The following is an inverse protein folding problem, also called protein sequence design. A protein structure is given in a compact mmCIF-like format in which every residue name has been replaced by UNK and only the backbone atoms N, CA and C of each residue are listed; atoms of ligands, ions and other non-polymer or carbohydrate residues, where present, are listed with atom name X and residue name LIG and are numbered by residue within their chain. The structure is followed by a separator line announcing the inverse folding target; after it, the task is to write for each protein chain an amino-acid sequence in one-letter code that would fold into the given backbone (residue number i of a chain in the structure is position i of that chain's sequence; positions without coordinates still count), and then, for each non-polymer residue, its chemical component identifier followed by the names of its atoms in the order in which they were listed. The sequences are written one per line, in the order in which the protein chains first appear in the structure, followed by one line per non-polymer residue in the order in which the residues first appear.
data_IF_430783554245
#
_entry.id   IF_430783554245
#
_cell.length_a   1.000
_cell.length_b   1.000
_cell.length_c   1.000
_cell.angle_alpha   90.00
_cell.angle_beta   90.00
_cell.angle_gamma   90.00
#
_symmetry.space_group_name_H-M   'P 1'
#
loop_
_entity.id
_entity.type
_entity.pdbx_description
1 polymer ?
#
# COMPACT_ATOMS: atom_id res chain seq x y z
N UNK A 1 -1.34 6.05 8.35
CA UNK A 1 -1.90 5.68 7.01
C UNK A 1 -3.90 5.99 7.30
N UNK A 2 -3.97 6.98 6.40
CA UNK A 2 -5.57 7.12 6.68
C UNK A 2 -5.86 6.24 5.94
N UNK A 3 -7.82 5.98 6.61
CA UNK A 3 -8.40 4.64 5.94
C UNK A 3 -8.26 4.87 4.43
N UNK A 4 -8.77 5.96 3.22
CA UNK A 4 -9.10 6.29 2.26
C UNK A 4 -7.93 5.97 1.55
N UNK A 5 -6.66 6.40 2.00
CA UNK A 5 -5.21 6.26 1.33
C UNK A 5 -4.87 4.76 1.70
N UNK A 6 -4.96 4.14 3.15
CA UNK A 6 -5.04 2.52 2.76
C UNK A 6 -5.92 1.92 2.03
N UNK A 7 -7.16 1.84 1.26
CA UNK A 7 -8.15 1.16 0.66
C UNK A 7 -7.44 1.84 -0.80
N UNK A 8 -7.13 2.77 -1.15
CA UNK A 8 -6.32 2.89 -2.42
C UNK A 8 -5.49 2.12 -2.47
N UNK A 9 -4.37 2.13 -1.67
CA UNK A 9 -3.22 1.31 -2.23
C UNK A 9 -3.65 -0.10 -2.21
N UNK A 10 -4.54 -0.51 -1.19
CA UNK A 10 -5.23 -2.14 -1.86
C UNK A 10 -5.87 -2.20 -2.77
N UNK A 11 -6.20 -1.16 -3.68
CA UNK A 11 -7.10 -1.51 -5.09
C UNK A 11 -5.32 -1.35 -6.10
N UNK A 12 -4.80 -0.65 -5.13
CA UNK A 12 -3.58 0.08 -6.32
C UNK A 12 -2.76 -1.87 -6.15
N UNK A 13 -2.80 -2.58 -5.35
CA UNK A 13 -1.52 -3.66 -4.85
C UNK A 13 -2.33 -4.64 -5.48
N UNK A 14 -3.60 -5.03 -4.50
CA UNK A 14 -4.91 -5.94 -5.39
C UNK A 14 -4.73 -6.35 -7.19
N UNK A 15 -4.45 -4.79 -8.01
CA UNK A 15 -4.88 -4.62 -8.89
C UNK A 15 -3.35 -4.82 -10.01
N UNK A 16 -2.49 -4.91 -9.28
CA UNK A 16 -0.89 -5.18 -9.98
C UNK A 16 -0.80 -6.31 -10.54
N UNK A 17 0.22 -6.58 -11.05
CA UNK A 17 0.51 -8.10 -11.77
C UNK A 17 0.61 -8.75 -10.82
N UNK A 18 2.07 -7.95 -10.18
CA UNK A 18 2.22 -9.22 -8.86
C UNK A 18 0.91 -9.55 -8.05
N UNK A 19 0.00 -9.24 -7.22
CA UNK A 19 -0.86 -9.75 -6.59
C UNK A 19 -2.03 -10.65 -7.31
N UNK A 20 -2.45 -10.16 -8.87
CA UNK A 20 -2.47 -10.97 -9.73
C UNK A 20 -2.00 -12.16 -10.53
N UNK A 21 -1.17 -12.11 -10.56
CA UNK A 21 -0.01 -13.47 -11.27
C UNK A 21 0.09 -14.59 -9.87
N UNK A 22 -0.35 -14.49 -8.64
CA UNK A 22 -0.53 -15.03 -7.31
C UNK A 22 -1.85 -16.12 -7.83
N UNK A 23 -1.15 -17.34 -8.29
CA UNK A 23 -2.39 -18.53 -8.42
C UNK A 23 -3.53 -18.63 -7.32
N UNK A 24 -3.56 -17.88 -5.94
CA UNK A 24 -4.12 -18.16 -4.65
C UNK A 24 -5.46 -17.11 -4.90
N UNK A 25 -6.15 -18.40 -4.82
CA UNK A 25 -7.88 -17.92 -4.74
C UNK A 25 -8.11 -16.90 -4.05
N UNK A 26 -7.45 -17.27 -2.83
CA UNK A 26 -7.97 -16.39 -1.49
C UNK A 26 -7.87 -14.79 -1.67
N UNK A 27 -6.56 -13.98 -2.35
CA UNK A 27 -6.45 -12.92 -3.07
C UNK A 27 -7.37 -12.24 -3.63
N UNK A 28 -7.36 -13.23 -4.64
CA UNK A 28 -8.50 -12.75 -6.11
C UNK A 28 -9.77 -12.68 -5.05
N UNK A 29 -10.35 -13.74 -4.22
CA UNK A 29 -11.50 -13.34 -4.03
C UNK A 29 -11.78 -12.66 -2.83
N UNK A 30 -10.53 -11.82 -2.20
CA UNK A 30 -10.04 -10.96 -1.30
C UNK A 30 -10.57 -9.14 -2.10
N UNK A 31 -9.54 -9.22 -3.31
CA UNK A 31 -9.94 -7.81 -4.01
C UNK A 31 -11.09 -8.15 -4.68
N UNK A 32 -12.11 -9.15 -4.71
CA UNK A 32 -13.23 -9.14 -5.71
C UNK A 32 -13.89 -8.57 -4.97
N UNK A 33 -14.25 -9.05 -3.68
CA UNK A 33 -15.26 -8.67 -2.47
C UNK A 33 -14.78 -7.18 -2.09
N UNK A 34 -13.75 -6.50 -2.04
CA UNK A 34 -13.52 -5.06 -1.71
C UNK A 34 -13.61 -4.22 -3.24
N UNK A 35 -13.35 -4.58 -4.50
CA UNK A 35 -14.10 -4.34 -5.41
C UNK A 35 -15.66 -3.92 -5.99
N UNK A 36 -16.13 -4.81 -5.01
CA UNK A 36 -17.26 -5.56 -5.45
C UNK A 36 -18.17 -4.47 -4.35
N UNK A 37 -17.72 -4.49 -2.79
CA UNK A 37 -18.14 -3.27 -2.12
C UNK A 37 -18.08 -1.71 -2.62
N UNK A 38 -17.05 -1.34 -3.19
CA UNK A 38 -16.58 -0.11 -3.90
C UNK A 38 -17.58 0.18 -4.66
N UNK A 39 -17.74 -0.33 -5.94
CA UNK A 39 -18.80 -0.21 -6.72
C UNK A 39 -20.11 -0.53 -6.30
N UNK A 40 -20.44 -0.75 -5.49
CA UNK A 40 -21.76 -0.93 -4.58
C UNK A 40 -22.44 -0.06 -4.04
N UNK A 41 -21.02 0.32 -2.81
CA UNK A 41 -21.90 1.53 -1.88
C UNK A 41 -21.23 2.81 -2.37
N UNK A 42 -20.01 2.79 -3.25
CA UNK A 42 -19.33 3.77 -3.89
C UNK A 42 -19.34 4.00 -5.30
N UNK A 43 -20.37 3.83 -6.46
CA UNK A 43 -20.72 3.69 -7.40
C UNK A 43 -19.93 5.12 -8.48
N UNK A 44 -20.03 6.23 -7.41
CA UNK A 44 -19.17 7.18 -8.03
C UNK A 44 -18.24 7.45 -7.78
N UNK A 45 -17.26 6.27 -7.24
CA UNK A 45 -15.41 6.16 -7.47
C UNK A 45 -15.79 4.85 -8.57
N UNK A 46 -16.65 4.06 -8.77
CA UNK A 46 -15.93 3.19 -9.43
C UNK A 46 -15.31 3.08 -10.91
N UNK A 47 -15.27 4.42 -11.49
CA UNK A 47 -14.22 4.38 -12.70
C UNK A 47 -13.18 5.20 -12.60
N UNK A 48 -12.60 6.09 -11.35
CA UNK A 48 -11.56 5.92 -10.72
C UNK A 48 -10.43 4.61 -10.06
N UNK A 49 -11.39 3.72 -9.87
CA UNK A 49 -11.53 2.05 -9.47
C UNK A 49 -10.76 1.61 -10.84
N UNK A 50 -11.00 1.80 -11.82
CA UNK A 50 -10.84 0.88 -12.94
C UNK A 50 -9.48 1.59 -13.93
N UNK A 51 -9.70 3.01 -13.53
CA UNK A 51 -8.35 3.83 -13.81
C UNK A 51 -6.68 3.28 -13.01
N UNK A 52 -6.48 3.06 -12.02
CA UNK A 52 -6.25 2.84 -10.98
C UNK A 52 -5.97 1.11 -11.18
N UNK A 53 -6.96 0.29 -11.69
CA UNK A 53 -6.69 -1.43 -12.20
C UNK A 53 -5.72 -1.36 -13.19
N UNK A 54 -5.62 -0.26 -14.25
CA UNK A 54 -5.09 0.09 -15.59
C UNK A 54 -3.51 0.52 -15.24
N UNK A 55 -3.15 0.98 -14.36
CA UNK A 55 -2.03 1.85 -13.93
C UNK A 55 -1.99 1.68 -12.38
N UNK A 56 -1.68 0.69 -11.54
CA UNK A 56 -1.71 -0.01 -10.58
C UNK A 56 -0.19 1.48 -9.47
N UNK A 57 0.74 1.56 -10.30
CA UNK A 57 1.62 1.86 -10.07
C UNK A 57 1.56 3.67 -9.79
N UNK A 58 0.77 4.17 -10.45
CA UNK A 58 0.52 5.64 -10.68
C UNK A 58 0.13 6.39 -9.27
N UNK A 59 1.02 7.04 -9.07
CA UNK A 59 0.67 7.76 -7.42
C UNK A 59 -0.36 9.03 -8.03
N UNK A 60 -0.50 9.64 -8.69
CA UNK A 60 -1.95 10.94 -8.83
C UNK A 60 -3.38 10.10 -8.66
N UNK A 61 -3.44 8.55 -9.75
CA UNK A 61 -4.74 7.75 -9.35
C UNK A 61 -4.85 7.76 -8.12
N UNK A 62 -4.16 6.95 -7.67
CA UNK A 62 -4.17 6.28 -5.98
C UNK A 62 -4.37 7.91 -5.14
N UNK A 63 -3.93 8.68 -4.87
CA UNK A 63 -4.27 9.93 -4.51
C UNK A 63 -6.10 10.79 -4.86
N UNK A 64 -6.15 10.49 -6.45
CA UNK A 64 -7.46 10.70 -6.74
C UNK A 64 -8.49 9.85 -6.12
N UNK A 65 -8.33 9.17 -5.91
CA UNK A 65 -9.09 7.50 -5.45
C UNK A 65 -9.71 7.81 -4.10
N UNK A 66 -8.28 7.88 -3.57
CA UNK A 66 -8.15 8.42 -1.92
C UNK A 66 -9.29 9.84 -1.66
N UNK A 67 -9.10 10.94 -2.69
CA UNK A 67 -9.90 12.13 -2.45
C UNK A 67 -11.37 11.89 -2.08
N UNK A 68 -11.83 10.84 -3.73
CA UNK A 68 -12.71 10.48 -4.34
C UNK A 68 -13.67 10.00 -2.39
N UNK A 69 -13.19 9.29 -2.35
CA UNK A 69 -13.20 8.10 -1.30
C UNK A 69 -13.91 9.23 -0.10
N UNK A 70 -12.64 9.90 0.48
CA UNK A 70 -12.82 10.42 1.26
C UNK A 70 -13.90 11.77 1.19
N UNK A 71 -14.69 12.31 0.30
CA UNK A 71 -15.61 13.26 -0.10
C UNK A 71 -17.16 12.00 -0.32
N UNK A 72 -17.23 11.00 -0.53
CA UNK A 72 -17.94 10.38 -0.63
C UNK A 72 -18.11 9.60 1.09
N UNK A 73 -17.25 9.93 2.20
CA UNK A 73 -17.47 9.31 3.13
C UNK A 73 -16.99 7.93 3.35
N UNK A 74 -16.26 8.06 2.88
CA UNK A 74 -15.65 6.24 2.88
C UNK A 74 -14.46 6.12 4.14
N UNK A 75 -14.60 7.24 4.94
CA UNK A 75 -13.47 6.95 5.61
C UNK A 75 -13.67 6.80 7.02
N UNK A 76 -15.02 6.90 7.08
CA UNK A 76 -15.92 6.09 8.31
C UNK A 76 -16.49 4.47 8.09
N UNK A 77 -16.13 4.36 6.81
CA UNK A 77 -16.56 2.58 6.37
C UNK A 77 -15.70 1.80 6.79
N UNK A 78 -15.76 0.98 8.40
CA UNK A 78 -15.37 0.44 8.92
C UNK A 78 -15.12 -0.81 7.94
N UNK A 79 -16.60 -1.40 7.24
CA UNK A 79 -16.50 -2.67 6.85
C UNK A 79 -14.98 -2.46 5.29
N UNK A 80 -15.50 -1.39 4.82
CA UNK A 80 -14.49 -1.39 3.85
C UNK A 80 -13.08 -1.21 4.07
N UNK A 81 -12.76 -0.67 5.06
CA UNK A 81 -11.18 -1.09 5.61
C UNK A 81 -11.36 -1.99 6.17
N UNK A 82 -11.74 -2.85 6.34
CA UNK A 82 -11.54 -4.07 7.23
C UNK A 82 -11.06 -5.14 5.63
N UNK A 83 -12.17 -4.88 4.85
CA UNK A 83 -11.48 -5.42 3.06
C UNK A 83 -10.64 -5.13 2.91
N UNK A 84 -10.08 -3.65 2.44
CA UNK A 84 -8.75 -3.60 2.59
C UNK A 84 -7.17 -4.14 3.45
N UNK A 85 -7.45 -4.38 4.50
CA UNK A 85 -6.47 -4.38 5.54
C UNK A 85 -6.93 -6.24 5.25
N UNK A 86 -7.59 -6.74 5.34
CA UNK A 86 -7.38 -8.38 4.73
C UNK A 86 -6.70 -8.40 3.32
N UNK A 87 -7.24 -8.14 2.29
CA UNK A 87 -6.66 -8.21 1.39
C UNK A 87 -5.01 -7.48 1.26
N UNK A 88 -5.04 -6.75 1.48
CA UNK A 88 -2.87 -6.48 1.92
C UNK A 88 -2.26 -7.44 2.62
N UNK A 89 -3.23 -8.21 4.07
CA UNK A 89 -2.53 -8.65 5.35
C UNK A 89 -2.31 -10.47 4.38
N UNK A 90 -3.37 -10.86 3.86
CA UNK A 90 -3.25 -11.51 2.52
C UNK A 90 -1.95 -11.54 1.23
N UNK A 91 -1.81 -10.56 0.61
CA UNK A 91 -0.55 -10.47 -0.11
C UNK A 91 0.41 -10.63 0.75
N UNK A 92 0.90 -10.04 1.83
CA UNK A 92 1.82 -9.89 2.67
C UNK A 92 2.19 -11.07 2.69
N UNK A 93 1.40 -12.25 3.98
CA UNK A 93 1.50 -13.83 3.78
C UNK A 93 2.10 -14.22 2.53
N UNK A 94 1.54 -14.18 1.92
CA UNK A 94 2.14 -14.84 0.76
C UNK A 94 2.76 -14.63 -0.55
N UNK A 95 3.13 -13.06 -0.81
CA UNK A 95 4.26 -12.76 -1.02
C UNK A 95 5.10 -11.32 -0.27
N UNK A 96 6.36 -11.68 0.32
CA UNK A 96 6.71 -10.78 0.58
C UNK A 96 7.81 -9.62 -0.58
N UNK A 97 7.58 -9.60 -2.02
CA UNK A 97 8.08 -9.57 -2.98
C UNK A 97 7.19 -8.09 -3.94
N UNK A 98 6.36 -8.16 -3.69
CA UNK A 98 5.42 -6.82 -4.14
C UNK A 98 5.79 -6.17 -3.40
N UNK A 99 5.82 -4.76 -4.19
CA UNK A 99 6.45 -3.37 -3.57
C UNK A 99 5.44 -2.86 -2.32
N UNK A 100 6.21 -3.55 -1.19
CA UNK A 100 5.08 -2.58 0.04
C UNK A 100 5.79 -1.41 -0.36
N UNK A 101 4.92 -0.50 0.15
CA UNK A 101 5.20 0.93 0.56
C UNK A 101 5.91 0.90 2.61
N UNK A 102 6.44 -0.35 2.72
CA UNK A 102 7.56 -0.37 3.87
C UNK A 102 8.23 -1.63 3.38
N UNK A 103 9.35 -1.36 3.81
CA UNK A 103 10.39 -2.41 3.24
C UNK A 103 10.78 -3.72 4.88
N UNK A 104 10.21 -3.11 5.82
CA UNK A 104 10.38 -4.12 7.03
C UNK A 104 8.88 -2.94 7.91
N UNK A 105 8.20 -4.26 8.17
CA UNK A 105 7.02 -3.72 9.14
C UNK A 105 6.94 -4.53 10.59
N UNK A 106 6.97 -4.31 11.51
CA UNK A 106 7.21 -5.20 13.11
C UNK A 106 5.80 -4.33 13.46
N UNK A 107 5.01 -5.45 14.00
CA UNK A 107 3.89 -5.20 15.10
C UNK A 107 3.51 -5.63 16.29
N UNK A 108 3.37 -5.59 17.24
CA UNK A 108 3.42 -6.05 18.52
C UNK A 108 4.04 -6.74 18.82
N UNK A 109 5.38 -6.78 18.45
CA UNK A 109 6.43 -7.90 18.65
C UNK A 109 7.03 -7.84 20.08
N UNK A 110 6.98 -9.23 20.62
CA UNK A 110 7.99 -9.29 21.65
C UNK A 110 8.79 -9.98 21.97
N UNK A 111 10.27 -9.99 22.15
CA UNK A 111 11.37 -11.01 21.75
C UNK A 111 12.18 -11.13 23.12
N UNK A 112 12.45 -11.51 23.79
CA UNK A 112 13.48 -12.08 24.66
C UNK A 112 15.04 -11.73 24.92
N UNK A 113 15.26 -11.34 23.20
CA UNK A 113 16.55 -11.38 22.95
C UNK A 113 16.52 -10.03 22.24
N UNK A 114 17.61 -10.03 21.38
CA UNK A 114 17.67 -8.98 20.35
C UNK A 114 17.56 -8.86 18.95
N UNK A 115 16.61 -7.65 18.79
CA UNK A 115 16.41 -7.13 17.01
C UNK A 115 16.94 -6.90 16.48
N UNK A 116 18.03 -7.41 15.24
CA UNK A 116 18.29 -6.47 13.92
C UNK A 116 18.08 -6.67 12.88
N UNK A 117 17.85 -5.32 12.22
CA UNK A 117 17.27 -5.07 11.09
C UNK A 117 18.56 -5.05 10.12
N UNK A 118 19.09 -5.05 9.14
CA UNK A 118 19.95 -4.36 8.38
C UNK A 118 19.98 -4.72 6.77
N UNK A 119 19.93 -3.78 6.14
CA UNK A 119 20.42 -3.61 4.57
C UNK A 119 19.13 -3.00 4.35
N UNK A 120 18.10 -2.66 4.44
CA UNK A 120 16.37 -2.50 3.90
C UNK A 120 16.32 -1.45 2.65
N UNK A 121 16.39 -2.22 1.69
CA UNK A 121 16.19 -1.23 0.41
C UNK A 121 14.51 -0.94 -0.14
N UNK A 122 14.17 0.29 -0.25
CA UNK A 122 12.44 0.22 -0.88
C UNK A 122 12.50 1.06 -1.58
N UNK A 123 11.85 0.84 -2.66
CA UNK A 123 11.27 1.60 -3.78
C UNK A 123 10.02 1.95 -3.51
N UNK A 124 9.77 3.42 -3.96
CA UNK A 124 8.55 4.09 -3.43
C UNK A 124 8.13 3.80 -2.02
N UNK A 125 8.47 3.97 -1.05
CA UNK A 125 7.48 3.82 0.34
C UNK A 125 8.67 4.36 1.33
N UNK A 126 7.87 3.84 3.12
CA UNK A 126 9.35 3.42 4.24
C UNK A 126 9.85 2.73 4.40
N UNK A 127 11.26 2.64 5.04
CA UNK A 127 11.98 1.84 5.14
C UNK A 127 11.51 0.76 6.11
N UNK A 128 11.28 1.37 7.23
CA UNK A 128 10.89 0.49 8.45
C UNK A 128 9.52 0.80 9.21
N UNK A 129 8.97 0.41 9.30
CA UNK A 129 7.62 0.68 9.96
C UNK A 129 7.19 -0.46 11.56
N UNK A 130 7.74 0.46 12.41
CA UNK A 130 7.88 -0.80 13.84
C UNK A 130 6.76 0.17 15.13
N UNK A 131 5.82 -0.99 15.65
CA UNK A 131 4.89 -0.61 16.07
C UNK A 131 4.37 -1.56 17.18
N UNK A 132 4.42 -0.40 18.41
CA UNK A 132 4.97 -1.56 19.71
C UNK A 132 5.66 -3.06 19.85
N UNK A 133 6.85 -2.10 19.40
CA UNK A 133 7.97 -3.33 19.93
C UNK A 133 8.53 -3.01 20.95
N UNK A 134 8.99 -4.74 21.67
CA UNK A 134 9.58 -5.08 23.04
C UNK A 134 10.60 -5.90 22.74
N UNK A 135 11.67 -5.57 23.12
CA UNK A 135 13.15 -6.04 23.31
C UNK A 135 13.47 -6.37 24.47
N UNK A 136 13.78 -7.61 24.81
CA UNK A 136 14.71 -7.59 26.24
C UNK A 136 15.75 -7.31 26.16
N UNK A 137 16.64 -7.44 24.95
CA UNK A 137 17.99 -7.24 24.39
C UNK A 137 17.61 -5.94 23.77
N UNK A 138 18.88 -6.03 22.21
CA UNK A 138 18.72 -4.72 21.94
C UNK A 138 18.20 -4.44 20.38
N UNK A 139 18.05 -3.13 19.98
CA UNK A 139 16.99 -2.93 18.81
C UNK A 139 18.44 -2.47 18.22
N UNK A 140 18.46 -3.06 16.93
CA UNK A 140 19.54 -2.30 15.67
C UNK A 140 18.83 -2.18 14.49
N UNK A 141 18.76 -0.58 14.02
CA UNK A 141 18.24 -0.94 12.58
C UNK A 141 19.43 0.05 11.58
N UNK A 142 19.87 -0.80 10.81
CA UNK A 142 20.98 0.29 10.26
C UNK A 142 21.14 -0.21 8.58
N UNK A 143 21.73 0.51 7.30
CA UNK A 143 21.41 0.07 6.16
C UNK A 143 20.06 0.35 5.68
N UNK A 144 18.81 1.29 6.11
CA UNK A 144 17.83 1.43 5.55
C UNK A 144 17.98 2.89 4.47
N UNK A 145 17.64 2.54 2.93
CA UNK A 145 17.46 3.16 1.76
C UNK A 145 16.30 3.13 1.63
N UNK A 146 15.33 4.16 1.65
CA UNK A 146 14.24 3.84 1.34
C UNK A 146 14.28 5.60 -0.52
N UNK A 147 13.91 5.16 -1.00
CA UNK A 147 14.11 6.47 -2.12
C UNK A 147 12.65 6.45 -3.02
N UNK A 148 12.77 7.75 -2.86
CA UNK A 148 11.35 8.02 -3.35
C UNK A 148 11.68 7.46 -5.05
N UNK A 149 10.83 7.38 -6.22
CA UNK A 149 10.58 7.86 -7.33
C UNK A 149 11.04 9.01 -8.32
N UNK A 150 12.16 8.93 -8.64
CA UNK A 150 12.79 10.20 -8.98
C UNK A 150 11.72 10.55 -9.94
N UNK A 151 11.88 11.76 -9.89
CA UNK A 151 11.10 12.44 -10.56
C UNK A 151 12.05 12.71 -11.78
N UNK A 152 11.42 12.62 -13.07
CA UNK A 152 12.25 12.99 -14.40
C UNK A 152 13.07 14.42 -14.24
N UNK A 153 14.04 14.50 -14.56
CA UNK A 153 14.53 15.88 -14.59
C UNK A 153 13.73 16.93 -15.30
N UNK A 154 13.39 17.82 -14.86
CA UNK A 154 12.36 19.13 -15.52
C UNK A 154 13.68 19.37 -16.95
N UNK A 155 12.65 19.67 -18.20
CA UNK A 155 13.41 20.37 -18.68
C UNK A 155 13.77 21.38 -18.61
N UNK A 156 15.23 22.27 -19.01
CA UNK A 156 15.15 23.82 -18.49
C UNK A 156 14.16 24.77 -19.55
N UNK A 157 13.23 25.42 -18.20
CA UNK A 157 12.45 26.34 -19.15
C UNK A 157 12.60 27.14 -20.76
N UNK A 158 11.53 27.11 -21.20
CA UNK A 158 11.58 27.47 -22.30
C UNK A 158 12.09 28.90 -22.68
N UNK A 159 13.09 29.01 -23.32
CA UNK A 159 13.53 30.54 -23.82
C UNK A 159 12.50 31.10 -24.09
N UNK A 160 12.13 31.81 -23.58
CA UNK A 160 11.09 33.21 -23.99
C UNK A 160 12.05 34.33 -24.89
N UNK A 161 11.99 34.32 -26.48
CA UNK A 161 11.83 35.42 -27.43
C UNK A 161 13.33 35.13 -27.64
#
# INVERSE_FOLDING_TARGET
MDPVTLIAAAVAIGASEGARATTKKAIGDAYTALRNWLTSKYGSVAAEVSCLEQEPEEELRRALLAKKLAAAGANDDSELRQLAQTLLTLIEEQEPGVPATVGVRLRRASIGGDIEVTDVAVEGGSGVDAEDIVADGSLRISGVSARSPQEPPHPPVAREQ
#
